data_IF_175553558305
#
_entry.id   IF_175553558305
#
_cell.length_a   1.000
_cell.length_b   1.000
_cell.length_c   1.000
_cell.angle_alpha   90.00
_cell.angle_beta   90.00
_cell.angle_gamma   90.00
#
_symmetry.space_group_name_H-M   'P 1'
#
loop_
_entity.id
_entity.type
_entity.pdbx_description
1 polymer ?
#
# COMPACT_ATOMS: atom_id res chain seq x y z
N UNK A 1 8.22 20.18 -2.45
CA UNK A 1 7.12 21.74 -3.08
C UNK A 1 6.82 21.14 -4.61
N UNK A 2 5.68 20.46 -4.73
CA UNK A 2 4.31 20.68 -4.11
C UNK A 2 3.76 19.65 -5.01
N UNK A 3 3.29 18.21 -4.21
CA UNK A 3 2.73 17.27 -4.92
C UNK A 3 1.00 17.47 -4.20
N UNK A 4 0.40 18.19 -5.32
CA UNK A 4 -0.76 18.12 -5.00
C UNK A 4 -1.58 17.34 -4.59
N UNK A 5 -2.32 17.19 -2.76
CA UNK A 5 -2.88 16.28 -2.72
C UNK A 5 -4.00 16.38 -2.96
N UNK A 6 -4.48 16.18 -4.32
CA UNK A 6 -5.86 16.10 -4.77
C UNK A 6 -7.00 15.81 -3.71
N UNK A 7 -6.71 14.42 -3.73
CA UNK A 7 -7.33 13.26 -2.89
C UNK A 7 -7.45 13.71 -1.38
N UNK A 8 -6.88 14.00 -0.90
CA UNK A 8 -6.71 14.42 0.51
C UNK A 8 -7.67 15.84 0.22
N UNK A 9 -7.82 16.52 -0.30
CA UNK A 9 -8.50 17.93 -0.48
C UNK A 9 -10.03 17.73 -0.35
N UNK A 10 -9.81 16.67 -1.65
CA UNK A 10 -11.48 15.94 -2.15
C UNK A 10 -12.08 14.90 -0.92
N UNK A 11 -11.19 14.19 -0.13
CA UNK A 11 -11.69 13.59 0.79
C UNK A 11 -11.99 14.41 1.87
N UNK A 12 -11.30 15.13 2.33
CA UNK A 12 -11.94 16.88 3.63
C UNK A 12 -13.51 17.64 2.92
N UNK A 13 -12.95 17.64 1.47
CA UNK A 13 -14.08 19.16 1.28
C UNK A 13 -15.57 18.04 0.70
N UNK A 14 -15.33 17.05 0.29
CA UNK A 14 -16.63 16.20 -0.38
C UNK A 14 -17.12 14.78 0.83
N UNK A 15 -16.04 14.26 1.00
CA UNK A 15 -16.49 12.96 1.34
C UNK A 15 -16.82 12.87 3.12
N UNK A 16 -15.54 13.83 3.50
CA UNK A 16 -16.44 14.17 4.83
C UNK A 16 -17.78 14.20 5.40
N UNK A 17 -18.35 15.36 5.01
CA UNK A 17 -19.43 16.29 4.84
C UNK A 17 -21.07 15.25 4.41
N UNK A 18 -20.78 14.77 3.04
CA UNK A 18 -21.51 12.99 2.67
C UNK A 18 -21.76 12.25 3.62
N UNK A 19 -20.56 11.72 4.54
CA UNK A 19 -20.35 10.34 5.06
C UNK A 19 -21.31 11.37 6.75
N UNK A 20 -20.93 12.44 7.08
CA UNK A 20 -21.39 13.37 8.03
C UNK A 20 -22.99 12.88 7.82
N UNK A 21 -23.38 13.50 7.05
CA UNK A 21 -24.99 13.74 6.26
C UNK A 21 -25.68 12.35 6.40
N UNK A 22 -25.19 11.39 5.78
CA UNK A 22 -25.73 10.07 5.41
C UNK A 22 -25.75 9.42 6.72
N UNK A 23 -24.86 9.37 7.76
CA UNK A 23 -24.84 7.95 8.98
C UNK A 23 -25.14 9.17 9.81
N UNK A 24 -25.34 10.59 9.71
CA UNK A 24 -25.43 11.47 11.56
C UNK A 24 -24.71 11.17 12.02
N UNK A 25 -23.58 11.04 12.30
CA UNK A 25 -22.40 11.00 13.18
C UNK A 25 -23.04 12.29 14.37
N UNK A 26 -22.42 12.35 15.54
CA UNK A 26 -22.69 13.01 16.30
C UNK A 26 -21.34 13.70 16.75
N UNK A 27 -19.77 12.84 16.53
CA UNK A 27 -18.48 13.78 16.84
C UNK A 27 -18.22 13.76 15.47
N UNK A 28 -17.01 14.39 15.16
CA UNK A 28 -16.21 14.28 13.50
C UNK A 28 -14.86 13.66 13.56
N UNK A 29 -15.20 13.19 14.87
CA UNK A 29 -13.89 11.91 14.73
C UNK A 29 -14.53 10.51 14.58
N UNK A 30 -15.62 10.58 14.93
CA UNK A 30 -16.40 9.20 14.69
C UNK A 30 -16.25 8.82 12.73
N UNK A 31 -16.30 10.04 12.19
CA UNK A 31 -15.68 9.87 10.36
C UNK A 31 -15.02 8.87 9.93
N UNK A 32 -15.26 7.99 9.57
CA UNK A 32 -14.02 7.13 9.35
C UNK A 32 -12.86 7.94 8.45
N UNK A 33 -11.33 7.19 8.65
CA UNK A 33 -10.27 7.73 7.84
C UNK A 33 -9.09 6.62 7.76
N UNK A 34 -8.53 6.94 7.08
CA UNK A 34 -7.69 5.87 6.08
C UNK A 34 -6.47 6.39 7.49
N UNK A 35 -6.66 5.16 7.75
CA UNK A 35 -4.87 5.53 8.81
C UNK A 35 -3.70 5.10 8.54
N UNK A 36 -3.95 3.70 8.18
CA UNK A 36 -2.18 2.87 7.01
C UNK A 36 -2.44 2.47 5.98
N UNK A 37 -1.42 2.58 5.07
CA UNK A 37 -1.68 1.76 3.87
C UNK A 37 -0.25 0.72 3.86
N UNK A 38 -0.39 -0.48 3.83
CA UNK A 38 0.72 -1.74 4.19
C UNK A 38 0.84 -2.15 2.70
N UNK A 39 1.71 -2.24 2.04
CA UNK A 39 2.07 -2.86 1.12
C UNK A 39 2.91 -4.20 1.40
N UNK A 40 2.87 -5.47 1.09
CA UNK A 40 3.90 -6.48 1.16
C UNK A 40 3.57 -7.62 0.14
N UNK A 41 5.11 -7.52 -0.20
CA UNK A 41 5.32 -8.94 -1.37
C UNK A 41 5.76 -10.01 -0.86
N UNK A 42 4.94 -11.09 -0.88
CA UNK A 42 5.53 -12.54 -0.67
C UNK A 42 5.81 -12.71 -1.45
N UNK A 43 7.32 -13.26 -1.69
CA UNK A 43 8.55 -14.15 -2.67
C UNK A 43 8.53 -15.16 -1.82
N UNK A 44 7.51 -16.17 -2.78
CA UNK A 44 7.52 -17.85 -2.31
C UNK A 44 9.07 -18.44 -2.46
N UNK A 45 9.69 -17.73 -3.68
CA UNK A 45 10.60 -18.22 -4.38
C UNK A 45 12.01 -17.58 -3.45
N UNK A 46 11.94 -16.74 -2.74
CA UNK A 46 12.76 -16.20 -1.66
C UNK A 46 13.92 -17.01 -1.29
N UNK A 47 13.21 -18.26 -1.00
CA UNK A 47 14.19 -19.30 -0.33
C UNK A 47 15.67 -19.37 -1.01
N UNK A 48 14.80 -19.53 -2.03
CA UNK A 48 16.14 -20.28 -3.36
C UNK A 48 16.75 -18.84 -3.77
N UNK A 49 16.20 -18.13 -3.96
CA UNK A 49 17.11 -16.77 -4.62
C UNK A 49 17.02 -15.56 -3.75
N UNK A 50 18.41 -15.44 -2.94
CA UNK A 50 17.97 -14.19 -2.25
C UNK A 50 18.11 -12.74 -3.17
N UNK A 51 18.39 -13.29 -4.26
CA UNK A 51 18.58 -11.80 -5.02
C UNK A 51 16.97 -11.18 -5.43
N UNK A 52 15.85 -12.31 -5.57
CA UNK A 52 15.09 -11.68 -5.92
C UNK A 52 14.63 -11.16 -4.86
N UNK A 53 14.40 -11.10 -3.52
CA UNK A 53 14.07 -10.49 -2.30
C UNK A 53 14.77 -8.92 -2.67
N UNK A 54 16.22 -8.88 -2.85
CA UNK A 54 16.76 -7.72 -2.78
C UNK A 54 16.44 -6.57 -4.03
N UNK A 55 16.36 -7.35 -5.23
CA UNK A 55 15.28 -6.59 -6.37
C UNK A 55 14.16 -5.92 -6.11
N UNK A 56 12.73 -7.14 -5.45
CA UNK A 56 11.73 -6.53 -5.12
C UNK A 56 12.07 -4.93 -3.99
N UNK A 57 12.87 -5.41 -3.29
CA UNK A 57 13.16 -4.60 -1.95
C UNK A 57 13.47 -2.84 -2.74
N UNK A 58 14.11 -2.78 -3.66
CA UNK A 58 14.31 -1.61 -4.99
C UNK A 58 13.46 -1.61 -5.53
N UNK A 59 12.60 -1.97 -5.61
CA UNK A 59 11.55 -1.71 -6.95
C UNK A 59 10.26 -0.89 -6.05
N UNK A 60 10.38 -2.01 -4.36
CA UNK A 60 9.46 -1.83 -3.33
C UNK A 60 9.69 0.14 -2.79
N UNK A 61 11.38 0.61 -2.59
CA UNK A 61 11.34 1.64 -2.23
C UNK A 61 11.16 2.76 -3.28
N UNK A 62 11.55 2.41 -4.60
CA UNK A 62 11.24 3.57 -6.10
C UNK A 62 10.22 4.09 -5.83
N UNK A 63 9.03 3.01 -5.38
CA UNK A 63 7.50 3.12 -5.44
C UNK A 63 7.09 3.66 -4.28
N UNK A 64 7.54 3.52 -3.34
CA UNK A 64 7.31 4.25 -2.01
C UNK A 64 7.89 5.03 -1.68
N UNK A 65 8.85 5.33 -1.93
CA UNK A 65 9.98 6.13 -1.26
C UNK A 65 10.38 5.95 0.14
N UNK A 66 9.73 5.12 0.82
CA UNK A 66 10.40 4.37 2.00
C UNK A 66 11.27 3.20 1.99
N UNK A 67 12.15 2.30 2.30
CA UNK A 67 13.33 1.63 2.58
C UNK A 67 11.84 0.59 3.04
N UNK A 68 11.87 -0.69 2.54
CA UNK A 68 11.08 -1.86 3.03
C UNK A 68 11.28 -2.28 3.99
N UNK A 69 11.29 -3.19 4.66
CA UNK A 69 11.29 -4.25 5.72
C UNK A 69 11.50 -5.80 5.32
N UNK A 70 12.52 -6.26 5.83
CA UNK A 70 12.34 -7.28 5.25
C UNK A 70 11.87 -8.72 6.07
N UNK A 71 10.57 -8.93 5.70
CA UNK A 71 10.24 -10.16 6.72
C UNK A 71 10.96 -11.71 6.62
N UNK A 72 10.89 -11.74 7.84
CA UNK A 72 11.20 -13.11 8.27
C UNK A 72 10.42 -14.66 8.88
N UNK A 73 10.59 -15.47 8.36
CA UNK A 73 9.36 -16.75 8.87
C UNK A 73 9.10 -16.84 10.48
N UNK A 74 8.24 -16.98 10.72
CA UNK A 74 8.35 -16.71 12.26
C UNK A 74 8.49 -18.40 12.78
N UNK A 75 7.61 -19.56 11.70
CA UNK A 75 7.51 -20.82 11.86
C UNK A 75 8.19 -21.65 11.00
N UNK A 76 8.66 -22.50 11.05
CA UNK A 76 9.41 -23.60 10.33
C UNK A 76 8.00 -24.60 9.50
N UNK A 77 7.74 -24.92 8.11
CA UNK A 77 6.71 -25.14 8.30
C UNK A 77 7.45 -25.97 6.54
N UNK A 78 7.67 -27.58 6.75
CA UNK A 78 8.48 -28.73 5.84
C UNK A 78 7.59 -28.57 4.28
N UNK A 79 6.30 -28.40 4.21
CA UNK A 79 5.68 -28.05 2.94
C UNK A 79 6.05 -27.02 2.52
N UNK A 80 6.26 -25.77 2.74
CA UNK A 80 7.17 -24.49 1.65
C UNK A 80 8.66 -24.73 1.90
N UNK A 81 8.98 -25.73 2.72
CA UNK A 81 10.72 -25.76 2.35
C UNK A 81 11.24 -24.76 3.32
N UNK A 82 10.38 -24.04 4.40
CA UNK A 82 10.75 -22.83 5.11
C UNK A 82 11.51 -22.97 6.32
N UNK A 83 12.58 -22.59 7.11
CA UNK A 83 13.24 -22.67 8.20
C UNK A 83 13.07 -21.26 8.62
N UNK A 84 12.59 -21.12 10.35
CA UNK A 84 12.76 -20.19 11.38
C UNK A 84 13.77 -19.49 10.85
N UNK A 85 13.47 -18.21 10.54
CA UNK A 85 14.42 -16.67 10.88
C UNK A 85 14.69 -16.63 8.55
N UNK A 86 14.21 -16.99 8.49
CA UNK A 86 14.37 -17.16 6.86
C UNK A 86 14.09 -15.72 6.23
N UNK A 87 14.27 -14.97 4.98
CA UNK A 87 13.48 -13.92 4.69
C UNK A 87 12.68 -14.51 3.59
N UNK A 88 11.57 -14.05 4.02
CA UNK A 88 10.17 -14.69 2.65
C UNK A 88 10.05 -13.63 1.60
N UNK A 89 10.23 -11.94 2.44
CA UNK A 89 9.44 -10.95 1.48
C UNK A 89 9.71 -10.09 2.31
N UNK A 90 8.98 -8.53 1.56
CA UNK A 90 9.16 -7.80 2.08
C UNK A 90 7.92 -6.76 1.96
N UNK A 91 7.83 -6.13 2.99
CA UNK A 91 7.09 -4.98 3.64
C UNK A 91 7.15 -3.52 3.81
N UNK A 92 6.35 -2.33 3.65
CA UNK A 92 6.34 -1.26 3.81
C UNK A 92 4.93 -0.38 3.91
N UNK A 93 4.94 0.43 5.24
CA UNK A 93 3.97 1.21 5.31
C UNK A 93 3.84 2.31 5.43
N UNK A 94 3.13 2.72 4.82
CA UNK A 94 3.07 4.23 4.42
C UNK A 94 1.87 5.02 5.43
N UNK A 95 2.31 6.12 5.86
CA UNK A 95 1.48 6.52 6.55
C UNK A 95 1.40 8.15 6.28
N UNK A 96 0.11 8.92 6.91
CA UNK A 96 0.67 10.62 6.73
C UNK A 96 0.09 10.88 4.87
N UNK A 97 1.07 12.00 4.56
CA UNK A 97 1.00 12.49 3.47
C UNK A 97 1.48 11.27 2.60
N UNK A 98 2.79 10.62 2.58
CA UNK A 98 3.30 9.52 1.93
C UNK A 98 2.19 8.64 1.58
N UNK A 99 1.09 8.18 2.43
CA UNK A 99 -0.14 7.14 1.88
C UNK A 99 -0.89 8.03 1.08
N UNK A 100 -1.28 9.51 0.99
CA UNK A 100 -1.98 9.85 0.39
C UNK A 100 -1.53 9.97 -0.96
N UNK A 101 -0.31 10.64 -1.04
CA UNK A 101 0.71 10.41 -2.41
C UNK A 101 0.62 9.06 -3.21
N UNK A 102 0.83 7.96 -2.32
CA UNK A 102 0.94 6.63 -3.46
C UNK A 102 -0.66 6.44 -3.41
N UNK A 103 -1.59 6.77 -2.52
CA UNK A 103 -2.89 6.22 -3.45
C UNK A 103 -3.28 7.07 -4.63
N UNK A 104 -2.79 8.44 -4.66
CA UNK A 104 -3.29 9.71 -5.58
C UNK A 104 -2.51 8.91 -7.19
N UNK A 105 -1.30 8.54 -6.84
CA UNK A 105 -0.72 8.04 -7.37
C UNK A 105 -1.30 6.42 -8.27
N UNK A 106 -1.51 5.71 -7.32
CA UNK A 106 -2.21 4.63 -7.95
C UNK A 106 -3.31 4.47 -8.69
N UNK A 107 -4.83 5.35 -8.08
CA UNK A 107 -5.27 5.58 -8.93
C UNK A 107 -5.64 5.95 -10.22
N UNK A 108 -4.43 7.08 -10.31
CA UNK A 108 -4.73 7.63 -11.60
C UNK A 108 -3.84 7.02 -12.42
N UNK A 109 -2.69 5.76 -11.86
CA UNK A 109 -2.12 5.26 -12.71
C UNK A 109 -3.16 3.83 -13.17
N UNK A 110 -3.53 3.42 -12.30
CA UNK A 110 -4.50 2.12 -12.91
C UNK A 110 -5.65 2.87 -13.85
N UNK A 111 -6.29 3.74 -13.20
CA UNK A 111 -7.28 4.24 -14.30
C UNK A 111 -6.83 4.79 -15.57
N UNK A 112 -5.38 5.53 -15.79
CA UNK A 112 -5.26 5.75 -17.36
C UNK A 112 -5.12 4.18 -17.96
N UNK A 113 -4.41 2.89 -17.42
CA UNK A 113 -4.18 2.00 -17.68
C UNK A 113 -5.41 1.13 -18.28
N UNK A 114 -6.57 1.42 -17.86
CA UNK A 114 -7.63 1.34 -17.63
C UNK A 114 -8.34 1.97 -18.89
N UNK A 115 -8.09 2.88 -19.39
CA UNK A 115 -9.03 3.80 -20.34
C UNK A 115 -8.47 3.48 -21.60
N UNK A 116 -6.95 3.31 -21.78
CA UNK A 116 -6.08 2.98 -23.00
C UNK A 116 -6.26 1.57 -23.12
N UNK A 117 -6.65 0.32 -22.43
CA UNK A 117 -6.66 -1.01 -22.72
C UNK A 117 -8.21 -1.41 -22.91
N UNK A 118 -8.94 -0.33 -22.93
CA UNK A 118 -10.30 -0.75 -23.31
C UNK A 118 -11.18 -1.93 -22.20
N UNK A 119 -10.93 -2.25 -21.13
CA UNK A 119 -11.01 -3.67 -20.41
C UNK A 119 -11.99 -2.76 -19.45
N UNK A 120 -12.99 -2.49 -19.98
CA UNK A 120 -14.81 -2.15 -19.40
C UNK A 120 -15.59 -3.29 -19.92
N UNK A 121 -16.01 -4.11 -19.56
CA UNK A 121 -17.02 -5.01 -20.00
C UNK A 121 -18.27 -4.07 -20.53
#
# INVERSE_FOLDING_TARGET
MSESHHLLQTYNSKVVPLLQEKFKYKNKHQIPAINKVTLNIGLGEAVQNPKAIDAASKQLALISGQKPVVTKAKRSIAGFKLREGMPIGCMVTLRNLQMWTFLDKFFTLQCLVFVTLGVFP
#
